data_IF_531309925283
#
_entry.id   IF_531309925283
#
_cell.length_a   1.000
_cell.length_b   1.000
_cell.length_c   1.000
_cell.angle_alpha   90.00
_cell.angle_beta   90.00
_cell.angle_gamma   90.00
#
_symmetry.space_group_name_H-M   'P 1'
#
loop_
_entity.id
_entity.type
_entity.pdbx_description
1 polymer ?
#
# COMPACT_ATOMS: atom_id res chain seq x y z
N UNK A 1 -9.57 -11.57 15.65
CA UNK A 1 -8.21 -11.61 15.44
C UNK A 1 -8.64 -12.52 14.17
N UNK A 2 -8.67 -12.21 12.88
CA UNK A 2 -8.00 -12.88 11.51
C UNK A 2 -6.89 -14.05 11.55
N UNK A 3 -7.68 -15.50 11.39
CA UNK A 3 -6.76 -16.60 11.75
C UNK A 3 -5.82 -16.75 10.72
N UNK A 4 -4.82 -16.56 10.59
CA UNK A 4 -3.71 -16.37 9.89
C UNK A 4 -3.68 -17.95 9.43
N UNK A 5 -3.64 -18.89 9.87
CA UNK A 5 -3.45 -20.33 9.52
C UNK A 5 -4.86 -20.57 8.88
N UNK A 6 -5.92 -20.31 9.07
CA UNK A 6 -7.19 -20.38 8.17
C UNK A 6 -7.22 -19.38 7.33
N UNK A 7 -6.50 -18.72 6.97
CA UNK A 7 -6.12 -18.06 5.81
C UNK A 7 -5.37 -18.63 4.79
N UNK A 8 -4.58 -18.77 5.27
CA UNK A 8 -3.51 -19.89 4.53
C UNK A 8 -3.94 -21.10 4.14
N UNK A 9 -4.12 -21.39 4.88
CA UNK A 9 -5.17 -23.08 4.47
C UNK A 9 -6.22 -23.05 3.19
N UNK A 10 -6.82 -21.43 3.48
CA UNK A 10 -7.83 -21.27 2.17
C UNK A 10 -7.04 -21.14 1.08
N UNK A 11 -5.76 -20.11 1.30
CA UNK A 11 -4.62 -19.82 0.24
C UNK A 11 -4.59 -20.85 -0.61
N UNK A 12 -3.84 -22.01 0.46
CA UNK A 12 -3.23 -23.54 -0.18
C UNK A 12 -4.57 -24.04 -1.00
N UNK A 13 -5.69 -24.23 -0.54
CA UNK A 13 -6.53 -24.78 -1.22
C UNK A 13 -7.06 -23.96 -2.35
N UNK A 14 -7.66 -23.32 -2.52
CA UNK A 14 -7.63 -22.72 -3.86
C UNK A 14 -7.18 -22.09 -4.68
N UNK A 15 -5.76 -21.80 -4.12
CA UNK A 15 -4.83 -22.00 -5.73
C UNK A 15 -4.08 -23.04 -5.94
N UNK A 16 -3.77 -23.76 -5.31
CA UNK A 16 -3.52 -25.22 -6.04
C UNK A 16 -1.93 -24.91 -5.36
N UNK A 17 -1.08 -24.48 -4.53
CA UNK A 17 -0.01 -24.04 -4.39
C UNK A 17 0.53 -25.15 -2.65
N UNK A 18 1.76 -25.12 -2.91
CA UNK A 18 2.01 -25.48 -1.70
C UNK A 18 1.96 -24.31 -0.22
N UNK A 19 2.29 -24.92 1.17
CA UNK A 19 1.87 -23.86 1.87
C UNK A 19 3.21 -22.91 1.79
N UNK A 20 4.22 -23.10 1.68
CA UNK A 20 5.57 -22.64 0.99
C UNK A 20 5.66 -21.44 0.17
N UNK A 21 5.25 -22.37 -1.02
CA UNK A 21 4.82 -21.24 -1.84
C UNK A 21 4.00 -20.14 -1.51
N UNK A 22 2.70 -20.15 -1.11
CA UNK A 22 2.21 -19.23 -0.53
C UNK A 22 2.63 -18.39 0.94
N UNK A 23 3.28 -19.12 1.33
CA UNK A 23 3.80 -17.94 2.40
C UNK A 23 4.80 -16.88 1.70
N UNK A 24 6.00 -17.77 0.60
CA UNK A 24 6.70 -17.04 -0.08
C UNK A 24 6.09 -15.61 -0.44
N UNK A 25 4.80 -15.91 -1.17
CA UNK A 25 3.96 -14.81 -1.79
C UNK A 25 3.31 -13.85 -1.19
N UNK A 26 3.18 -14.16 0.13
CA UNK A 26 2.83 -13.59 0.74
C UNK A 26 3.79 -12.78 1.49
N UNK A 27 4.84 -13.45 1.62
CA UNK A 27 5.81 -12.18 2.28
C UNK A 27 6.59 -11.24 0.53
N UNK A 28 6.81 -12.01 0.05
CA UNK A 28 6.94 -11.11 -1.31
C UNK A 28 6.13 -9.84 -1.77
N UNK A 29 4.49 -10.15 -1.48
CA UNK A 29 3.92 -8.66 -1.26
C UNK A 29 3.42 -8.48 -0.31
N UNK A 30 4.20 -8.59 0.82
CA UNK A 30 4.31 -7.69 1.71
C UNK A 30 4.72 -6.70 1.69
N UNK A 31 6.33 -7.68 1.58
CA UNK A 31 7.43 -6.27 1.16
C UNK A 31 7.16 -5.57 0.30
N UNK A 32 6.69 -5.36 -0.79
CA UNK A 32 6.43 -4.75 -2.06
C UNK A 32 5.28 -4.04 -1.08
N UNK A 33 4.13 -3.99 -0.68
CA UNK A 33 3.89 -3.21 0.13
C UNK A 33 4.13 -2.27 0.78
N UNK A 34 4.51 -2.57 1.84
CA UNK A 34 5.70 -2.09 2.53
C UNK A 34 6.45 -0.73 2.00
N UNK A 35 7.61 -1.37 1.46
CA UNK A 35 8.07 -0.43 -0.03
C UNK A 35 7.22 0.76 -0.41
N UNK A 36 6.10 0.68 -1.03
CA UNK A 36 5.62 1.25 -1.66
C UNK A 36 5.03 2.31 -0.74
N UNK A 37 4.51 1.64 0.53
CA UNK A 37 3.80 3.00 1.47
C UNK A 37 5.11 3.58 2.12
N UNK A 38 6.23 3.42 1.84
CA UNK A 38 7.43 4.05 2.50
C UNK A 38 7.56 5.11 1.44
N UNK A 39 7.89 5.56 0.15
CA UNK A 39 8.14 5.87 -0.79
C UNK A 39 6.54 6.89 -1.30
N UNK A 40 5.49 6.32 -0.91
CA UNK A 40 4.33 7.63 -1.03
C UNK A 40 4.42 8.15 0.07
N UNK A 41 5.15 7.76 0.94
CA UNK A 41 5.20 8.28 2.39
C UNK A 41 6.25 9.91 2.55
N UNK A 42 7.52 9.62 1.65
CA UNK A 42 8.21 10.23 1.66
C UNK A 42 7.91 11.22 0.86
N UNK A 43 7.29 10.84 -0.41
CA UNK A 43 6.80 11.62 -1.60
C UNK A 43 6.19 12.45 -1.21
N UNK A 44 4.95 11.99 -0.17
CA UNK A 44 4.07 12.99 0.40
C UNK A 44 4.75 14.53 1.39
N UNK A 45 5.36 13.92 1.84
CA UNK A 45 6.74 14.94 2.80
C UNK A 45 7.22 15.43 2.08
N UNK A 46 7.53 15.42 0.88
CA UNK A 46 8.58 16.03 0.00
C UNK A 46 10.14 16.05 -0.42
N UNK A 47 9.99 14.45 0.15
CA UNK A 47 11.88 13.98 0.49
C UNK A 47 12.18 13.73 -1.25
N UNK A 48 11.34 13.57 -1.52
CA UNK A 48 11.33 13.01 -3.36
C UNK A 48 10.88 13.62 -3.93
N UNK A 49 11.25 13.75 -5.50
CA UNK A 49 10.26 13.95 -6.30
C UNK A 49 9.22 13.13 -6.95
N UNK A 50 8.13 14.05 -7.67
CA UNK A 50 6.81 12.93 -8.16
C UNK A 50 7.34 12.01 -9.00
N UNK A 51 8.30 12.43 -10.09
CA UNK A 51 8.91 11.99 -10.82
C UNK A 51 9.67 10.78 -10.53
N UNK A 52 10.64 10.76 -9.53
CA UNK A 52 11.53 9.63 -9.22
C UNK A 52 9.99 8.43 -7.82
N UNK A 53 8.69 9.15 -7.53
CA UNK A 53 7.94 8.36 -6.88
C UNK A 53 7.10 7.60 -8.04
N UNK A 54 6.99 8.36 -8.97
CA UNK A 54 6.48 7.52 -10.56
C UNK A 54 7.08 6.42 -10.77
N UNK A 55 8.58 6.45 -11.07
CA UNK A 55 9.25 5.61 -11.89
C UNK A 55 9.35 4.40 -10.56
N UNK A 56 9.54 4.44 -8.93
CA UNK A 56 9.79 3.87 -8.23
C UNK A 56 8.02 2.83 -8.19
N UNK A 57 7.21 3.33 -7.71
CA UNK A 57 5.71 2.94 -7.62
C UNK A 57 4.60 2.85 -8.32
N UNK A 58 4.96 3.50 -9.56
CA UNK A 58 3.76 3.93 -10.87
C UNK A 58 3.20 5.03 -10.40
N UNK A 59 2.42 5.55 -11.74
CA UNK A 59 1.83 6.81 -11.32
C UNK A 59 0.84 6.91 -10.98
N UNK A 60 -0.22 5.14 -11.02
CA UNK A 60 -1.51 5.36 -10.32
C UNK A 60 -1.73 5.54 -8.74
N UNK A 61 -0.34 4.76 -8.25
CA UNK A 61 -0.25 4.75 -6.63
C UNK A 61 0.08 6.48 -6.38
N UNK A 62 0.32 7.22 -6.86
CA UNK A 62 1.15 8.43 -6.83
C UNK A 62 0.00 9.76 -7.14
N UNK A 63 -1.23 8.97 -7.97
CA UNK A 63 -2.13 9.74 -7.91
C UNK A 63 -3.50 9.55 -7.15
N UNK A 64 -3.39 8.47 -6.63
CA UNK A 64 -3.88 7.99 -5.55
C UNK A 64 -3.83 8.72 -4.26
N UNK A 65 -2.52 8.37 -4.12
CA UNK A 65 -1.87 9.21 -2.38
C UNK A 65 -1.96 10.83 -3.11
N UNK A 66 -1.89 11.64 -3.82
CA UNK A 66 -2.41 12.84 -4.18
C UNK A 66 -4.02 13.50 -4.23
N UNK A 67 -4.27 12.22 -4.50
CA UNK A 67 -6.02 12.20 -3.89
C UNK A 67 -6.85 12.49 -2.52
N UNK A 68 -5.71 11.15 -1.77
CA UNK A 68 -5.92 11.43 -0.61
C UNK A 68 -5.81 12.17 0.55
N UNK A 69 -4.69 12.80 0.18
CA UNK A 69 -4.10 14.08 0.66
C UNK A 69 -5.12 15.00 0.72
N UNK A 70 -5.61 15.27 -1.03
CA UNK A 70 -6.17 16.17 -1.04
C UNK A 70 -8.02 16.20 -0.54
N UNK A 71 -8.62 15.27 -0.20
CA UNK A 71 -9.54 15.15 0.68
C UNK A 71 -9.39 15.36 2.01
N UNK A 72 -8.07 14.72 2.65
CA UNK A 72 -8.17 15.24 4.33
C UNK A 72 -7.84 16.78 4.19
N UNK A 73 -6.88 16.86 3.04
CA UNK A 73 -6.80 18.54 3.22
C UNK A 73 -8.19 19.52 3.01
N UNK A 74 -8.83 19.27 2.31
CA UNK A 74 -10.48 19.51 2.35
C UNK A 74 -11.14 19.35 3.55
N UNK A 75 -11.02 18.03 4.06
CA UNK A 75 -11.48 17.72 5.60
C UNK A 75 -11.28 18.41 6.25
N UNK A 76 -10.16 18.87 6.24
CA UNK A 76 -9.13 19.69 7.58
C UNK A 76 -10.07 21.54 7.42
N UNK A 77 -9.82 21.63 6.58
CA UNK A 77 -10.25 23.11 6.08
C UNK A 77 -12.09 23.37 5.64
N UNK A 78 -12.43 22.24 6.03
CA UNK A 78 -13.75 22.21 6.55
C UNK A 78 -14.13 22.03 7.74
N UNK A 79 -13.63 21.54 9.18
CA UNK A 79 -13.44 21.51 10.32
C UNK A 79 -13.02 22.76 10.92
N UNK A 80 -11.96 23.33 10.42
CA UNK A 80 -11.52 24.75 10.79
C UNK A 80 -12.29 26.22 10.61
N UNK A 81 -13.30 25.86 9.44
CA UNK A 81 -14.45 27.05 9.32
C UNK A 81 -15.71 27.29 10.50
N UNK A 82 -15.39 26.05 11.15
CA UNK A 82 -16.80 25.63 12.02
C UNK A 82 -16.22 25.88 13.41
#
# INVERSE_FOLDING_TARGET
MENIMANLEALVRETHKSETEVMALALQTGIRQLMRELILGRYLRGEISRDEAMETVGIDWVELAEKQRDAIIEDLAWAMKK
#
